data_IF_582891326763
#
_entry.id   IF_582891326763
#
_cell.length_a   1.000
_cell.length_b   1.000
_cell.length_c   1.000
_cell.angle_alpha   90.00
_cell.angle_beta   90.00
_cell.angle_gamma   90.00
#
_symmetry.space_group_name_H-M   'P 1'
#
loop_
_entity.id
_entity.type
_entity.pdbx_description
1 polymer ?
#
# COMPACT_ATOMS: atom_id res chain seq x y z
N UNK A 1 -14.60 49.75 49.33
CA UNK A 1 -15.71 50.64 50.06
C UNK A 1 -16.57 51.16 49.36
N UNK A 2 -17.81 50.98 49.07
CA UNK A 2 -19.08 52.04 48.02
C UNK A 2 -18.58 51.43 46.40
N UNK A 3 -19.52 51.29 45.97
CA UNK A 3 -19.41 51.03 44.09
C UNK A 3 -19.77 51.72 43.29
N UNK A 4 -20.27 51.45 42.05
CA UNK A 4 -21.79 52.07 41.45
C UNK A 4 -21.41 51.50 39.57
N UNK A 5 -22.76 51.05 38.92
CA UNK A 5 -22.51 50.76 37.95
C UNK A 5 -23.80 51.27 36.72
N UNK A 6 -23.64 52.18 36.21
CA UNK A 6 -24.95 52.09 34.80
C UNK A 6 -24.51 51.49 33.46
N UNK A 7 -25.54 51.88 32.52
CA UNK A 7 -25.81 51.03 30.99
C UNK A 7 -26.88 51.83 30.25
N UNK A 8 -26.96 51.30 28.56
CA UNK A 8 -26.49 50.37 27.70
C UNK A 8 -25.95 51.84 26.58
N UNK A 9 -26.42 51.68 25.17
CA UNK A 9 -27.61 51.12 24.19
C UNK A 9 -27.10 51.14 22.57
N UNK A 10 -26.86 49.88 22.22
CA UNK A 10 -27.45 49.25 21.31
C UNK A 10 -27.49 50.29 19.75
N UNK A 11 -27.43 49.21 18.55
CA UNK A 11 -27.43 49.25 16.99
C UNK A 11 -26.95 50.41 16.13
N UNK A 12 -27.07 49.84 14.66
CA UNK A 12 -26.87 48.91 14.07
C UNK A 12 -26.46 49.14 12.58
N UNK A 13 -26.40 48.09 11.73
CA UNK A 13 -26.13 47.66 9.98
C UNK A 13 -26.15 48.75 9.26
N UNK A 14 -25.39 48.63 8.45
CA UNK A 14 -24.97 49.07 6.92
C UNK A 14 -23.77 48.49 6.30
N UNK A 15 -24.14 47.48 4.74
CA UNK A 15 -22.56 47.10 3.89
C UNK A 15 -22.71 48.02 2.49
N UNK A 16 -22.03 48.05 1.95
CA UNK A 16 -22.12 48.14 0.39
C UNK A 16 -20.62 47.18 -0.13
N UNK A 17 -20.99 46.25 -0.86
CA UNK A 17 -19.80 45.56 -1.64
C UNK A 17 -19.66 46.57 -3.33
N UNK A 18 -18.11 46.75 -3.57
CA UNK A 18 -18.09 46.79 -4.92
C UNK A 18 -16.33 46.24 -5.27
N UNK A 19 -16.46 46.24 -6.73
CA UNK A 19 -14.90 45.49 -7.55
C UNK A 19 -13.96 46.92 -8.12
N UNK A 20 -12.46 46.67 -7.99
CA UNK A 20 -11.95 47.93 -9.18
C UNK A 20 -11.33 46.21 -9.98
N UNK A 21 -11.49 46.05 -10.61
CA UNK A 21 -10.96 45.21 -12.22
C UNK A 21 -9.78 45.93 -12.35
N UNK A 22 -7.90 46.01 -12.87
CA UNK A 22 -6.79 46.73 -13.36
C UNK A 22 -5.85 45.26 -13.55
N UNK A 23 -6.74 44.76 -15.21
CA UNK A 23 -6.09 44.21 -15.65
C UNK A 23 -4.41 45.13 -16.38
N UNK A 24 -3.48 44.18 -16.45
CA UNK A 24 -2.49 44.22 -16.80
C UNK A 24 -1.32 43.44 -17.15
N UNK A 25 -1.67 42.99 -18.90
CA UNK A 25 -0.88 42.17 -19.21
C UNK A 25 0.61 42.32 -19.17
N UNK A 26 1.59 41.16 -18.91
CA UNK A 26 2.97 41.77 -18.99
C UNK A 26 3.30 40.21 -19.10
N UNK A 27 3.73 39.72 -20.69
CA UNK A 27 4.38 38.15 -20.70
C UNK A 27 5.53 38.64 -20.90
N UNK A 28 6.18 37.80 -20.19
CA UNK A 28 7.87 38.31 -20.05
C UNK A 28 8.24 36.40 -19.98
N UNK A 29 9.05 36.20 -20.78
CA UNK A 29 8.99 34.42 -21.37
C UNK A 29 9.73 33.79 -19.95
N UNK A 30 8.91 32.40 -19.61
CA UNK A 30 8.83 31.45 -19.25
C UNK A 30 10.11 30.44 -19.92
N UNK A 31 11.19 30.65 -20.08
CA UNK A 31 12.04 29.61 -20.69
C UNK A 31 12.09 28.41 -19.40
N UNK A 32 11.40 28.48 -18.84
CA UNK A 32 12.01 27.52 -17.76
C UNK A 32 12.07 25.70 -18.44
N UNK A 33 12.95 25.37 -18.95
CA UNK A 33 13.43 24.11 -19.56
C UNK A 33 14.00 23.41 -18.48
N UNK A 34 12.84 23.00 -17.67
CA UNK A 34 12.64 22.61 -16.37
C UNK A 34 12.43 20.61 -17.14
N UNK A 35 13.55 20.04 -17.28
CA UNK A 35 13.33 18.78 -17.47
C UNK A 35 13.06 18.19 -16.51
N UNK A 36 12.39 18.38 -15.41
CA UNK A 36 11.96 17.85 -14.64
C UNK A 36 11.10 16.13 -14.93
N UNK A 37 11.64 15.32 -14.69
CA UNK A 37 11.10 13.68 -15.26
C UNK A 37 10.53 13.63 -14.11
N UNK A 38 8.73 13.52 -14.75
CA UNK A 38 7.80 13.98 -13.63
C UNK A 38 7.67 12.28 -13.54
N UNK A 39 8.30 11.45 -12.48
CA UNK A 39 8.19 10.37 -11.77
C UNK A 39 6.23 10.86 -11.29
N UNK A 40 5.73 9.92 -11.83
CA UNK A 40 4.29 9.68 -11.57
C UNK A 40 3.92 8.80 -9.96
N UNK A 41 3.04 9.42 -9.10
CA UNK A 41 3.11 9.69 -7.80
C UNK A 41 3.52 8.23 -7.36
N UNK A 42 3.14 7.26 -7.92
CA UNK A 42 3.06 5.81 -7.03
C UNK A 42 4.79 5.45 -7.12
N UNK A 43 5.75 6.16 -8.08
CA UNK A 43 7.36 5.96 -8.02
C UNK A 43 8.22 7.28 -7.46
N UNK A 44 7.30 7.89 -6.71
CA UNK A 44 7.96 8.59 -6.01
C UNK A 44 7.47 7.98 -4.23
N UNK A 45 6.23 7.39 -4.22
CA UNK A 45 6.26 6.39 -3.01
C UNK A 45 6.98 5.62 -2.85
N UNK A 46 7.73 5.07 -3.48
CA UNK A 46 8.53 4.03 -3.93
C UNK A 46 10.26 4.67 -3.65
N UNK A 47 9.88 5.49 -4.21
CA UNK A 47 11.19 6.37 -3.74
C UNK A 47 11.63 7.01 -2.82
N UNK A 48 10.82 7.24 -1.69
CA UNK A 48 10.46 7.39 -0.53
C UNK A 48 10.72 6.33 0.38
N UNK A 49 10.31 4.63 -0.57
CA UNK A 49 10.47 3.82 0.42
C UNK A 49 12.01 2.89 0.41
N UNK A 50 12.79 3.23 -0.36
CA UNK A 50 14.03 2.92 -0.61
C UNK A 50 14.64 2.63 0.89
N UNK A 51 15.68 1.67 0.70
CA UNK A 51 16.61 0.84 2.01
C UNK A 51 15.72 0.90 3.16
N UNK A 52 14.28 0.58 3.33
CA UNK A 52 13.50 -0.04 4.00
C UNK A 52 13.41 -1.48 4.16
N UNK A 53 12.64 -2.06 4.94
CA UNK A 53 12.10 -3.09 5.03
C UNK A 53 10.58 -3.97 3.90
N UNK A 54 10.61 -4.21 3.29
CA UNK A 54 9.44 -4.25 2.66
C UNK A 54 8.76 -5.98 2.38
N UNK A 55 7.40 -5.57 3.00
CA UNK A 55 6.83 -7.56 2.22
C UNK A 55 5.99 -7.63 0.98
N UNK A 56 6.86 -8.52 0.15
CA UNK A 56 6.02 -8.98 -1.00
C UNK A 56 5.31 -10.18 -1.28
N UNK A 57 3.69 -9.69 -1.96
CA UNK A 57 3.75 -10.83 -2.58
C UNK A 57 3.87 -11.22 -4.20
N UNK A 58 3.80 -12.51 -4.71
CA UNK A 58 3.62 -12.78 -6.35
C UNK A 58 2.17 -13.40 -6.38
N UNK A 59 2.07 -13.64 -8.05
CA UNK A 59 1.38 -14.07 -8.77
C UNK A 59 1.00 -15.69 -7.86
N UNK A 60 1.75 -16.50 -7.80
CA UNK A 60 1.97 -17.67 -7.50
C UNK A 60 1.56 -17.85 -5.99
N UNK A 61 1.03 -16.64 -5.29
CA UNK A 61 0.82 -17.06 -3.50
C UNK A 61 2.36 -17.00 -2.92
N UNK A 62 3.35 -16.89 -3.35
CA UNK A 62 4.76 -16.83 -2.75
C UNK A 62 4.88 -15.81 -2.02
N UNK A 63 5.56 -15.66 -0.82
CA UNK A 63 5.94 -14.11 -0.20
C UNK A 63 7.15 -14.04 -0.13
N UNK A 64 7.48 -12.53 0.59
CA UNK A 64 8.93 -12.31 0.94
C UNK A 64 9.47 -11.23 1.62
N UNK A 65 10.50 -11.21 2.43
CA UNK A 65 10.60 -10.06 3.27
C UNK A 65 12.16 -9.51 2.14
N UNK A 66 12.35 -8.68 2.68
CA UNK A 66 14.03 -7.88 2.09
C UNK A 66 14.23 -6.29 2.29
N UNK A 67 15.09 -5.84 1.97
CA UNK A 67 15.45 -4.87 2.06
C UNK A 67 15.43 -3.70 0.62
N UNK A 68 14.69 -3.12 0.31
CA UNK A 68 14.09 -2.48 -1.09
C UNK A 68 15.69 -1.46 -1.35
N UNK A 69 16.12 -1.79 -2.65
CA UNK A 69 17.07 -1.30 -3.04
C UNK A 69 16.88 -0.25 -4.45
N UNK A 70 16.08 -0.87 -5.12
CA UNK A 70 15.62 -0.19 -6.17
C UNK A 70 14.64 -0.63 -7.12
N UNK A 71 13.91 0.28 -7.90
CA UNK A 71 13.01 0.04 -8.89
C UNK A 71 13.07 -0.09 -9.83
N UNK A 72 12.29 -0.02 -11.43
CA UNK A 72 12.00 0.50 -12.50
C UNK A 72 10.82 0.91 -12.69
N UNK A 73 10.52 1.60 -14.20
CA UNK A 73 9.79 1.86 -14.56
C UNK A 73 8.38 1.30 -14.90
N UNK A 74 8.26 -0.07 -14.39
CA UNK A 74 7.64 -1.50 -14.98
C UNK A 74 7.06 -1.77 -13.69
N UNK A 75 7.81 -1.31 -12.55
CA UNK A 75 7.49 -1.99 -11.32
C UNK A 75 8.37 -3.32 -10.64
N UNK A 76 9.36 -3.32 -11.05
CA UNK A 76 10.13 -4.23 -11.12
C UNK A 76 11.08 -3.91 -9.61
N UNK A 77 11.92 -4.67 -8.90
CA UNK A 77 12.08 -4.22 -7.22
C UNK A 77 13.32 -5.26 -7.82
N UNK A 78 13.98 -4.81 -6.68
CA UNK A 78 15.58 -5.05 -6.18
C UNK A 78 15.72 -5.25 -4.55
N UNK A 79 15.51 -6.78 -3.73
CA UNK A 79 15.88 -6.71 -2.33
C UNK A 79 17.23 -7.61 -2.63
N UNK A 80 17.86 -6.85 -1.47
CA UNK A 80 19.54 -7.06 -0.65
C UNK A 80 18.29 -8.18 0.47
N UNK A 81 19.00 -9.12 0.92
CA UNK A 81 18.58 -9.61 2.45
C UNK A 81 17.27 -10.48 1.95
N UNK A 82 17.04 -10.87 1.06
CA UNK A 82 15.84 -11.51 0.33
C UNK A 82 15.39 -13.01 1.72
N UNK A 83 14.02 -12.97 2.16
CA UNK A 83 13.66 -14.08 2.29
C UNK A 83 12.48 -14.84 2.12
N UNK A 84 12.52 -15.82 1.87
CA UNK A 84 10.91 -16.02 1.16
C UNK A 84 10.10 -16.84 1.91
N UNK A 85 8.67 -16.38 2.72
CA UNK A 85 8.09 -17.02 3.76
C UNK A 85 6.89 -17.96 3.99
N UNK A 86 7.26 -18.79 4.75
CA UNK A 86 6.21 -19.90 4.82
C UNK A 86 5.42 -19.46 5.94
N UNK A 87 3.92 -18.81 6.04
CA UNK A 87 3.48 -18.53 7.03
C UNK A 87 2.45 -19.66 6.58
N UNK A 88 1.38 -20.60 8.05
CA UNK A 88 0.05 -20.57 8.14
C UNK A 88 -0.35 -20.53 9.59
N UNK A 89 -1.71 -20.03 9.72
CA UNK A 89 -1.78 -19.61 11.02
C UNK A 89 -1.07 -18.75 11.72
N UNK A 90 -1.12 -19.36 13.04
CA UNK A 90 -0.15 -19.21 14.04
C UNK A 90 1.38 -20.06 14.15
N UNK A 91 1.75 -19.95 12.69
CA UNK A 91 3.25 -20.79 12.33
C UNK A 91 3.95 -20.10 11.10
N UNK A 92 5.35 -19.87 11.14
CA UNK A 92 5.96 -19.54 10.03
C UNK A 92 7.35 -19.89 9.82
N UNK A 93 8.09 -19.78 8.83
CA UNK A 93 9.48 -20.55 8.40
C UNK A 93 10.05 -19.28 7.26
N UNK A 94 11.50 -18.96 7.13
CA UNK A 94 12.14 -18.15 6.50
C UNK A 94 12.91 -18.90 5.85
N UNK A 95 13.03 -19.17 4.45
CA UNK A 95 14.13 -19.11 3.63
C UNK A 95 15.11 -17.76 3.43
N UNK A 96 16.67 -18.12 3.70
CA UNK A 96 16.51 -17.01 2.81
C UNK A 96 17.74 -17.03 1.24
N UNK A 97 17.21 -16.18 0.40
CA UNK A 97 17.33 -16.15 -0.98
C UNK A 97 18.28 -15.49 -1.24
N UNK A 98 19.23 -14.46 -0.30
CA UNK A 98 19.77 -13.27 -0.71
C UNK A 98 19.67 -11.91 -1.50
N UNK A 99 20.30 -11.97 -2.61
CA UNK A 99 19.69 -10.27 -3.38
C UNK A 99 18.93 -11.35 -4.66
N UNK A 100 17.42 -10.70 -4.58
CA UNK A 100 16.84 -11.09 -5.30
C UNK A 100 16.38 -10.22 -6.23
N UNK A 101 16.10 -9.93 -7.68
CA UNK A 101 14.89 -9.41 -8.45
C UNK A 101 14.11 -9.65 -8.78
N UNK A 102 12.80 -9.27 -8.23
CA UNK A 102 10.89 -9.36 -8.77
C UNK A 102 11.05 -8.31 -9.88
N UNK A 103 10.33 -9.17 -10.97
CA UNK A 103 9.69 -8.89 -12.02
C UNK A 103 8.74 -7.88 -11.65
N UNK A 104 8.05 -7.49 -12.32
CA UNK A 104 7.11 -6.19 -11.81
C UNK A 104 6.04 -6.35 -12.23
N UNK A 105 5.92 -7.32 -13.25
CA UNK A 105 4.65 -7.97 -13.69
C UNK A 105 4.04 -9.29 -12.60
N UNK A 106 4.94 -10.35 -12.25
CA UNK A 106 4.80 -11.27 -11.45
C UNK A 106 4.66 -10.59 -9.65
N UNK A 107 4.54 -9.59 -9.54
CA UNK A 107 3.89 -8.75 -8.38
C UNK A 107 2.16 -8.54 -8.30
N UNK A 108 1.95 -8.94 -6.67
CA UNK A 108 0.67 -8.74 -6.77
C UNK A 108 0.40 -7.63 -5.81
N UNK A 109 1.44 -7.41 -4.93
CA UNK A 109 1.11 -6.07 -3.55
C UNK A 109 3.12 -6.01 -3.39
N UNK A 110 3.48 -4.87 -2.97
CA UNK A 110 4.50 -4.62 -1.95
C UNK A 110 4.11 -3.72 -0.79
N UNK A 111 4.89 -3.52 0.26
CA UNK A 111 4.40 -2.46 1.26
C UNK A 111 5.62 -3.06 2.67
N UNK A 112 5.72 -1.16 2.96
CA UNK A 112 6.60 -1.33 4.34
C UNK A 112 5.85 -2.27 5.13
N UNK A 113 6.92 -3.56 6.16
CA UNK A 113 6.72 -3.67 7.20
C UNK A 113 7.04 -2.92 8.63
N UNK A 114 5.71 -2.35 9.49
CA UNK A 114 5.89 -1.77 10.79
C UNK A 114 6.88 -3.15 11.85
N UNK A 115 8.16 -2.31 12.18
CA UNK A 115 9.15 -3.26 12.82
C UNK A 115 8.81 -3.39 14.26
N UNK A 116 7.68 -2.31 14.97
CA UNK A 116 6.94 -1.93 16.06
C UNK A 116 5.91 -2.92 16.67
N UNK A 117 5.50 -3.51 15.31
CA UNK A 117 4.20 -4.70 15.67
C UNK A 117 5.03 -5.78 15.93
N UNK A 118 4.88 -5.63 17.40
CA UNK A 118 5.40 -7.31 17.72
C UNK A 118 4.46 -8.36 17.32
N UNK A 119 5.52 -9.90 16.61
CA UNK A 119 4.76 -10.58 16.31
C UNK A 119 4.12 -11.34 17.37
N UNK A 120 2.78 -11.30 17.45
CA UNK A 120 1.61 -11.67 18.03
C UNK A 120 1.41 -12.98 17.82
N UNK A 121 2.13 -13.74 19.01
CA UNK A 121 2.12 -15.24 18.98
C UNK A 121 2.31 -16.12 18.00
N UNK A 122 2.74 -15.95 17.03
CA UNK A 122 3.24 -16.61 15.64
C UNK A 122 4.44 -17.56 16.41
N UNK A 123 4.57 -18.65 15.90
CA UNK A 123 5.86 -19.90 16.57
C UNK A 123 6.01 -20.15 15.24
N UNK A 124 7.98 -19.50 14.74
CA UNK A 124 9.06 -20.27 14.15
C UNK A 124 9.19 -21.63 14.17
N UNK A 125 8.85 -22.69 13.15
CA UNK A 125 8.77 -24.44 13.08
C UNK A 125 9.55 -24.67 11.48
N UNK A 126 9.76 -25.81 11.78
CA UNK A 126 10.51 -26.44 10.33
C UNK A 126 9.63 -26.05 9.55
N UNK A 127 10.20 -25.59 7.82
CA UNK A 127 9.30 -25.63 6.77
C UNK A 127 8.84 -26.94 6.57
N UNK A 128 9.19 -28.28 6.60
CA UNK A 128 8.53 -29.99 6.20
C UNK A 128 7.66 -29.45 7.03
N UNK A 129 7.17 -29.08 8.25
CA UNK A 129 6.14 -29.22 8.97
C UNK A 129 4.93 -28.41 8.29
N UNK A 130 5.08 -27.25 7.67
CA UNK A 130 4.22 -25.97 7.26
C UNK A 130 3.96 -26.68 5.90
N UNK A 131 4.57 -26.97 4.94
CA UNK A 131 4.61 -27.68 3.68
C UNK A 131 3.57 -28.95 3.92
N UNK A 132 3.61 -29.71 5.32
CA UNK A 132 2.83 -30.76 5.36
C UNK A 132 1.17 -30.38 5.96
N UNK A 133 1.07 -29.36 6.66
CA UNK A 133 -0.10 -28.40 7.15
C UNK A 133 -1.01 -27.61 5.70
N UNK A 134 -0.07 -27.58 5.07
CA UNK A 134 -0.07 -26.80 3.71
C UNK A 134 -0.87 -27.41 2.72
N UNK A 135 -0.01 -28.71 2.82
CA UNK A 135 -0.73 -29.92 1.64
C UNK A 135 -2.34 -30.35 2.34
N UNK A 136 -2.26 -30.82 3.45
CA UNK A 136 -3.46 -31.44 4.21
C UNK A 136 -4.89 -30.05 4.58
N UNK A 137 -4.38 -29.08 4.26
CA UNK A 137 -5.38 -28.09 3.82
C UNK A 137 -5.91 -28.00 2.51
N UNK A 138 -5.00 -28.13 1.19
CA UNK A 138 -5.28 -28.02 0.28
C UNK A 138 -5.86 -29.12 -0.23
N UNK A 139 -5.87 -30.62 0.20
CA UNK A 139 -6.61 -31.56 0.21
C UNK A 139 -8.09 -31.52 0.44
N UNK A 140 -8.30 -31.28 2.00
CA UNK A 140 -9.45 -30.88 2.76
C UNK A 140 -10.06 -29.71 1.46
N UNK A 141 -9.68 -28.86 1.45
CA UNK A 141 -10.71 -27.93 0.12
C UNK A 141 -11.35 -28.33 -0.66
N UNK A 142 -10.18 -29.30 -1.45
CA UNK A 142 -10.94 -30.38 -2.69
C UNK A 142 -11.57 -31.41 -2.24
N UNK A 143 -11.61 -32.01 -1.04
CA UNK A 143 -12.52 -32.85 -0.86
C UNK A 143 -14.16 -32.09 -0.70
N UNK A 144 -13.68 -30.85 0.27
CA UNK A 144 -15.12 -30.05 0.50
C UNK A 144 -15.98 -29.24 -0.55
N UNK A 145 -15.22 -28.34 -1.72
CA UNK A 145 -15.54 -28.56 -3.21
C UNK A 145 -16.62 -29.29 -3.75
N UNK A 146 -15.97 -30.74 -3.52
CA UNK A 146 -16.62 -31.96 -4.15
C UNK A 146 -17.92 -32.37 -3.78
N UNK A 147 -18.25 -31.99 -2.46
CA UNK A 147 -19.03 -32.57 -1.50
C UNK A 147 -20.38 -31.14 -1.34
N UNK A 148 -19.63 -30.03 -1.68
CA UNK A 148 -20.87 -29.15 -1.60
C UNK A 148 -21.70 -29.00 -3.26
N UNK A 149 -23.20 -29.23 -3.57
CA UNK A 149 -23.47 -28.56 -4.14
C UNK A 149 -23.83 -27.26 -4.78
N UNK A 150 -23.08 -26.60 -6.66
CA UNK A 150 -22.94 -25.94 -6.48
C UNK A 150 -24.22 -24.36 -6.43
N UNK A 151 -25.03 -24.26 -5.52
CA UNK A 151 -26.11 -23.02 -5.11
C UNK A 151 -25.57 -22.08 -5.53
N UNK A 152 -24.11 -20.98 -5.69
CA UNK A 152 -24.08 -20.11 -6.87
C UNK A 152 -23.66 -20.45 -7.37
N UNK A 153 -23.58 -20.62 -8.63
CA UNK A 153 -22.93 -20.53 -10.18
C UNK A 153 -23.47 -19.26 -10.42
N UNK A 154 -23.20 -18.45 -11.11
CA UNK A 154 -22.87 -16.74 -11.30
C UNK A 154 -23.87 -17.57 -12.87
N UNK A 155 -24.67 -17.06 -13.09
CA UNK A 155 -25.37 -17.34 -14.70
C UNK A 155 -25.00 -16.09 -15.65
N UNK A 156 -23.83 -16.11 -16.50
CA UNK A 156 -24.53 -14.51 -17.41
C UNK A 156 -25.51 -14.42 -17.85
N UNK A 157 -25.74 -13.23 -17.92
CA UNK A 157 -26.95 -12.39 -18.62
C UNK A 157 -26.54 -12.47 -19.88
N UNK A 158 -26.51 -13.39 -21.05
CA UNK A 158 -26.44 -13.11 -22.40
C UNK A 158 -27.54 -12.68 -23.01
N UNK A 159 -28.42 -11.88 -22.63
CA UNK A 159 -29.65 -11.01 -23.15
C UNK A 159 -28.85 -9.51 -23.05
N UNK A 160 -28.53 -9.38 -24.48
CA UNK A 160 -28.07 -8.24 -25.18
C UNK A 160 -28.98 -7.83 -26.66
#
# INVERSE_FOLDING_TARGET
>A
MRDLNYDRTHNEDSSPNQNDEINSNNSNNNNNNNNQTSLSSWMLCLEEDLDKEIYVVLRDGRQFTGIFRSFDQYGSLCLERSFEVFSNNDCYNEIYQGCMIFRGDNLMLCGLIDQNIKSYNAKKIPLADILKIKQEEKNLKSINSNTSPNVFGWIPDDSI
#
